data_IF_021654410375
#
_entry.id   IF_021654410375
#
_cell.length_a   1.000
_cell.length_b   1.000
_cell.length_c   1.000
_cell.angle_alpha   90.00
_cell.angle_beta   90.00
_cell.angle_gamma   90.00
#
_symmetry.space_group_name_H-M   'P 1'
#
loop_
_entity.id
_entity.type
_entity.pdbx_description
1 polymer ?
#
# COMPACT_ATOMS: atom_id res chain seq x y z
N UNK A 1 -13.65 12.82 -10.40
CA UNK A 1 -14.45 13.58 -11.07
C UNK A 1 -15.79 13.17 -12.03
N UNK A 2 -15.86 12.01 -11.68
CA UNK A 2 -17.03 11.13 -12.32
C UNK A 2 -18.09 10.98 -11.09
N UNK A 3 -18.52 12.13 -10.15
CA UNK A 3 -19.61 11.73 -9.20
C UNK A 3 -20.30 12.91 -8.84
N UNK A 4 -20.00 13.95 -9.18
CA UNK A 4 -21.48 14.88 -9.05
C UNK A 4 -21.62 15.90 -10.10
N UNK A 5 -22.05 15.44 -11.71
CA UNK A 5 -22.93 16.64 -11.90
C UNK A 5 -24.10 16.39 -11.83
N UNK A 6 -24.78 16.94 -11.34
CA UNK A 6 -26.04 17.38 -11.06
C UNK A 6 -26.42 18.51 -11.89
N UNK A 7 -26.91 19.00 -13.04
CA UNK A 7 -28.14 20.07 -13.67
C UNK A 7 -28.84 20.42 -12.72
N UNK A 8 -29.39 20.97 -12.43
CA UNK A 8 -30.39 22.03 -11.72
C UNK A 8 -31.63 22.16 -12.63
N UNK A 9 -32.52 20.61 -13.16
CA UNK A 9 -33.69 21.39 -13.92
C UNK A 9 -34.84 21.16 -12.39
N UNK A 10 -35.90 21.55 -12.53
CA UNK A 10 -36.88 22.03 -11.69
C UNK A 10 -37.65 21.66 -12.55
N UNK A 11 -38.80 20.62 -11.94
CA UNK A 11 -40.30 20.53 -11.82
C UNK A 11 -41.26 19.73 -10.70
N UNK A 12 -41.97 19.92 -10.18
CA UNK A 12 -42.83 19.39 -9.25
C UNK A 12 -43.33 17.53 -9.75
N UNK A 13 -43.53 17.64 -8.46
CA UNK A 13 -44.93 16.65 -8.42
C UNK A 13 -45.39 15.24 -8.12
N UNK A 14 -45.48 15.07 -6.77
CA UNK A 14 -46.43 13.69 -6.60
C UNK A 14 -46.15 12.91 -5.45
N UNK A 15 -46.57 12.73 -4.86
CA UNK A 15 -46.55 11.42 -4.02
C UNK A 15 -47.21 10.10 -4.25
N UNK A 16 -46.14 9.22 -3.62
CA UNK A 16 -46.74 8.32 -4.40
C UNK A 16 -46.11 6.51 -3.08
N UNK A 17 -47.26 6.42 -2.07
CA UNK A 17 -46.97 5.14 -0.83
C UNK A 17 -46.90 3.90 -1.41
N UNK A 18 -45.74 3.38 -1.23
CA UNK A 18 -46.24 1.77 -1.90
C UNK A 18 -44.87 0.99 -0.56
N UNK A 19 -45.56 0.08 -0.20
CA UNK A 19 -45.19 -0.59 0.72
C UNK A 19 -43.50 -0.98 0.59
N UNK A 20 -43.00 -1.46 2.13
CA UNK A 20 -42.00 -2.55 2.16
C UNK A 20 -42.13 -3.79 1.75
N UNK A 21 -41.09 -4.46 1.44
CA UNK A 21 -41.08 -5.74 1.24
C UNK A 21 -39.64 -6.01 1.17
N UNK A 22 -38.65 -6.21 1.92
CA UNK A 22 -37.28 -5.89 1.82
C UNK A 22 -36.83 -7.77 1.71
N UNK A 23 -35.92 -7.71 0.63
CA UNK A 23 -35.91 -9.29 0.28
C UNK A 23 -34.57 -9.28 1.19
N UNK A 24 -34.62 -10.34 2.14
CA UNK A 24 -34.09 -11.17 3.02
C UNK A 24 -32.13 -11.10 2.58
N UNK A 25 -31.50 -10.50 3.36
CA UNK A 25 -29.76 -10.76 2.73
C UNK A 25 -29.31 -12.29 3.40
N UNK A 26 -29.13 -13.07 2.51
CA UNK A 26 -28.54 -14.29 1.52
C UNK A 26 -27.44 -14.12 1.97
N UNK A 27 -26.23 -14.69 2.89
CA UNK A 27 -25.01 -14.85 3.20
C UNK A 27 -24.87 -15.62 2.52
N UNK A 28 -23.08 -15.26 1.81
CA UNK A 28 -22.45 -15.72 1.12
C UNK A 28 -23.10 -16.01 -0.56
N UNK A 29 -22.84 -15.59 -1.13
CA UNK A 29 -22.96 -14.57 -2.46
C UNK A 29 -21.92 -13.99 -2.93
N UNK A 30 -20.71 -14.49 -3.50
CA UNK A 30 -19.65 -13.93 -4.44
C UNK A 30 -20.36 -13.16 -5.52
N UNK A 31 -20.86 -11.96 -5.70
CA UNK A 31 -21.43 -11.55 -7.00
C UNK A 31 -20.25 -11.97 -8.57
N UNK A 32 -21.14 -13.00 -9.45
CA UNK A 32 -20.61 -12.93 -10.99
C UNK A 32 -19.60 -11.73 -11.12
N UNK A 33 -19.52 -10.88 -11.33
CA UNK A 33 -19.36 -9.93 -11.47
C UNK A 33 -17.84 -9.37 -11.12
N UNK A 34 -18.11 -9.80 -9.21
CA UNK A 34 -16.92 -9.46 -8.55
C UNK A 34 -16.02 -10.60 -9.05
N UNK A 35 -16.20 -11.77 -9.53
CA UNK A 35 -15.32 -13.18 -9.84
C UNK A 35 -14.78 -12.65 -11.07
N UNK A 36 -15.50 -11.87 -11.93
CA UNK A 36 -14.97 -11.41 -13.57
C UNK A 36 -14.05 -10.69 -13.17
N UNK A 37 -14.34 -9.43 -12.53
CA UNK A 37 -13.00 -8.70 -11.95
C UNK A 37 -11.97 -8.87 -11.75
N UNK A 38 -12.07 -10.11 -10.68
CA UNK A 38 -10.75 -10.64 -9.93
C UNK A 38 -10.15 -11.65 -11.41
N UNK A 39 -10.89 -12.14 -11.75
CA UNK A 39 -10.06 -12.99 -12.96
C UNK A 39 -9.69 -12.31 -14.42
N UNK A 40 -10.41 -11.42 -14.45
CA UNK A 40 -9.52 -10.16 -15.29
C UNK A 40 -8.39 -9.98 -14.89
N UNK A 41 -8.01 -9.13 -14.05
CA UNK A 41 -7.18 -8.99 -13.33
C UNK A 41 -6.08 -9.81 -12.94
N UNK A 42 -6.18 -11.20 -12.59
CA UNK A 42 -5.91 -12.30 -12.14
C UNK A 42 -5.03 -12.65 -13.93
N UNK A 43 -5.92 -12.67 -15.25
CA UNK A 43 -4.67 -13.02 -16.47
C UNK A 43 -4.50 -12.11 -16.99
N UNK A 44 -4.34 -10.48 -16.64
CA UNK A 44 -4.25 -9.44 -17.17
C UNK A 44 -2.39 -9.05 -16.36
N UNK A 45 -2.47 -9.22 -14.98
CA UNK A 45 -1.17 -9.30 -13.98
C UNK A 45 -0.56 -10.79 -14.18
N UNK A 46 -1.17 -12.07 -14.21
CA UNK A 46 -0.25 -13.20 -14.94
C UNK A 46 0.47 -13.08 -16.29
N UNK A 47 -0.13 -12.30 -16.94
CA UNK A 47 1.06 -11.98 -18.49
C UNK A 47 1.90 -10.72 -18.30
N UNK A 48 1.57 -9.76 -17.45
CA UNK A 48 2.46 -8.98 -16.95
C UNK A 48 3.86 -9.49 -15.99
N UNK A 49 3.36 -10.28 -15.01
CA UNK A 49 4.26 -10.81 -14.18
C UNK A 49 5.23 -11.69 -15.53
N UNK A 50 4.60 -12.45 -16.12
CA UNK A 50 5.50 -13.79 -16.79
C UNK A 50 6.36 -12.94 -18.06
N UNK A 51 6.09 -11.70 -18.48
CA UNK A 51 6.80 -11.57 -19.53
C UNK A 51 7.77 -10.15 -18.48
N UNK A 52 7.77 -9.61 -17.56
CA UNK A 52 8.69 -8.64 -17.05
C UNK A 52 8.77 -8.62 -16.08
N UNK A 53 8.52 -9.18 -14.64
CA UNK A 53 8.59 -8.64 -13.77
C UNK A 53 9.34 -9.99 -12.56
N UNK A 54 9.10 -11.24 -13.03
CA UNK A 54 9.62 -12.46 -12.42
C UNK A 54 10.72 -12.43 -12.07
N UNK A 55 11.85 -12.12 -12.78
CA UNK A 55 13.53 -12.14 -12.98
C UNK A 55 13.57 -11.10 -11.84
N UNK A 56 13.41 -9.74 -11.91
CA UNK A 56 13.82 -8.71 -11.03
C UNK A 56 13.40 -8.55 -9.62
N UNK A 57 12.04 -9.19 -9.56
CA UNK A 57 10.93 -9.59 -8.39
C UNK A 57 12.11 -10.21 -7.21
N UNK A 58 12.61 -11.23 -7.96
CA UNK A 58 13.50 -12.65 -7.32
C UNK A 58 14.63 -11.89 -6.91
N UNK A 59 15.39 -11.14 -8.29
CA UNK A 59 16.71 -10.72 -7.88
C UNK A 59 16.59 -9.91 -6.84
N UNK A 60 15.79 -8.57 -6.67
CA UNK A 60 15.68 -7.69 -5.97
C UNK A 60 15.44 -7.66 -4.64
N UNK A 61 15.01 -9.25 -4.33
CA UNK A 61 14.66 -9.27 -2.79
C UNK A 61 16.00 -10.95 -2.24
N UNK A 62 16.53 -11.58 -3.94
CA UNK A 62 17.22 -12.95 -3.07
C UNK A 62 18.40 -12.39 -1.98
N UNK A 63 19.01 -13.15 -1.37
CA UNK A 63 19.45 -12.96 0.28
C UNK A 63 19.17 -12.57 1.47
N UNK A 64 18.25 -12.40 1.42
CA UNK A 64 17.45 -11.77 2.59
C UNK A 64 17.25 -12.36 4.01
N UNK A 65 17.18 -13.89 3.41
CA UNK A 65 17.00 -14.88 4.61
C UNK A 65 18.47 -15.80 4.69
N UNK A 66 18.99 -15.70 5.72
CA UNK A 66 19.83 -16.60 6.42
C UNK A 66 18.82 -17.04 7.57
N UNK A 67 18.46 -18.11 7.58
CA UNK A 67 17.71 -18.33 8.55
C UNK A 67 19.06 -19.40 9.52
N UNK A 68 19.06 -19.04 10.87
CA UNK A 68 19.70 -20.09 11.65
C UNK A 68 19.01 -21.75 11.50
N UNK A 69 19.98 -22.49 10.93
CA UNK A 69 19.02 -24.15 10.54
C UNK A 69 19.85 -25.19 11.81
N UNK A 70 21.05 -24.59 12.27
CA UNK A 70 21.55 -25.73 13.38
C UNK A 70 23.01 -25.49 13.54
N UNK A 71 23.49 -25.98 14.83
CA UNK A 71 24.84 -25.71 15.07
C UNK A 71 25.34 -27.55 15.10
N UNK A 72 26.25 -27.57 14.21
CA UNK A 72 26.90 -28.65 14.38
C UNK A 72 28.63 -28.75 14.63
N UNK A 73 29.21 -29.97 14.77
CA UNK A 73 30.15 -30.03 15.42
C UNK A 73 31.31 -29.04 13.72
N UNK A 74 32.57 -28.68 14.24
CA UNK A 74 33.50 -28.37 13.15
C UNK A 74 34.11 -29.22 12.19
N UNK A 75 33.87 -28.93 11.11
CA UNK A 75 34.64 -30.25 10.14
C UNK A 75 36.04 -29.52 9.37
N UNK A 76 36.94 -30.15 9.20
CA UNK A 76 37.73 -29.67 7.87
C UNK A 76 37.55 -29.17 6.83
N UNK A 77 37.93 -27.48 6.76
CA UNK A 77 37.20 -27.17 5.51
C UNK A 77 35.63 -26.23 5.55
N UNK A 78 35.10 -26.15 6.96
CA UNK A 78 34.46 -25.20 7.03
C UNK A 78 35.14 -23.64 7.64
N UNK A 79 34.23 -22.93 7.19
CA UNK A 79 34.62 -21.49 7.03
C UNK A 79 34.90 -21.19 8.77
N UNK A 80 35.79 -20.95 9.12
CA UNK A 80 36.12 -20.41 10.48
C UNK A 80 35.75 -19.39 11.27
N UNK A 81 34.93 -18.22 10.41
CA UNK A 81 33.98 -17.19 10.66
C UNK A 81 32.83 -17.70 11.11
N UNK A 82 32.27 -18.73 10.77
CA UNK A 82 30.83 -19.32 11.26
C UNK A 82 31.12 -20.59 12.66
N UNK A 83 32.53 -20.30 13.16
CA UNK A 83 32.46 -20.70 14.32
C UNK A 83 31.31 -20.06 15.73
N UNK A 84 30.68 -20.53 15.79
CA UNK A 84 29.68 -20.09 17.70
C UNK A 84 31.09 -20.36 18.57
N UNK A 85 31.55 -19.14 19.09
CA UNK A 85 32.68 -19.34 20.03
C UNK A 85 31.68 -19.79 21.44
N UNK A 86 30.43 -18.71 21.89
CA UNK A 86 29.68 -19.32 22.97
C UNK A 86 29.49 -20.94 22.92
N UNK A 87 29.13 -21.71 21.72
CA UNK A 87 28.65 -22.82 22.06
C UNK A 87 29.96 -24.21 22.19
N UNK A 88 31.00 -23.19 21.89
CA UNK A 88 32.33 -23.89 21.38
C UNK A 88 32.78 -23.74 22.87
N UNK A 89 32.56 -22.69 23.72
CA UNK A 89 33.13 -22.99 25.02
C UNK A 89 32.54 -23.44 25.94
N UNK A 90 31.22 -23.97 25.95
CA UNK A 90 30.73 -24.67 27.04
C UNK A 90 30.92 -26.63 26.71
N UNK A 91 30.90 -26.51 25.08
CA UNK A 91 30.81 -27.82 24.65
C UNK A 91 32.79 -28.27 24.03
N UNK A 92 33.30 -27.63 24.66
CA UNK A 92 34.75 -28.08 24.87
C UNK A 92 35.45 -28.45 23.20
N UNK A 93 34.52 -28.51 22.19
CA UNK A 93 34.65 -28.73 20.64
C UNK A 93 34.17 -27.62 19.95
N UNK A 94 35.29 -27.33 18.53
CA UNK A 94 34.61 -25.88 17.91
C UNK A 94 33.28 -26.80 17.14
N UNK A 95 32.49 -25.27 17.07
CA UNK A 95 30.88 -26.24 16.46
C UNK A 95 30.60 -24.70 16.15
N UNK A 96 30.14 -24.81 14.40
CA UNK A 96 29.55 -24.06 13.58
C UNK A 96 28.39 -24.00 13.47
N UNK A 97 27.89 -22.58 13.54
CA UNK A 97 26.54 -22.22 12.95
C UNK A 97 26.31 -22.43 11.15
N UNK A 98 25.33 -23.28 11.09
CA UNK A 98 24.70 -23.78 9.86
C UNK A 98 23.80 -22.93 9.66
N UNK A 99 23.50 -21.46 9.12
CA UNK A 99 22.93 -21.01 7.76
C UNK A 99 22.16 -21.54 6.72
N UNK A 100 20.99 -21.73 6.98
CA UNK A 100 19.63 -22.32 5.48
C UNK A 100 19.48 -20.78 4.94
N UNK A 101 19.83 -20.85 3.66
CA UNK A 101 18.98 -19.33 3.19
C UNK A 101 17.72 -20.07 2.82
N UNK A 102 17.15 -19.09 3.74
CA UNK A 102 15.81 -19.26 3.55
C UNK A 102 15.24 -18.51 2.18
N UNK A 103 14.39 -19.59 1.30
CA UNK A 103 14.22 -19.40 -0.17
C UNK A 103 12.64 -18.73 -0.25
N UNK A 104 12.26 -18.43 1.05
CA UNK A 104 10.56 -18.59 1.24
C UNK A 104 10.33 -17.05 1.94
N UNK A 105 10.26 -16.24 1.33
CA UNK A 105 10.13 -14.71 1.55
C UNK A 105 8.69 -14.55 2.16
N UNK A 106 8.53 -13.73 3.06
CA UNK A 106 7.17 -13.63 3.56
C UNK A 106 7.25 -11.83 3.22
N UNK A 107 6.31 -11.62 2.18
CA UNK A 107 5.53 -10.79 1.80
C UNK A 107 3.92 -9.88 2.15
N UNK A 108 3.88 -8.99 2.45
CA UNK A 108 2.82 -8.08 3.96
C UNK A 108 2.67 -7.07 3.03
N UNK A 109 1.50 -7.18 2.19
CA UNK A 109 0.74 -6.10 1.75
C UNK A 109 -0.05 -5.37 2.60
N UNK A 110 0.15 -4.00 2.86
CA UNK A 110 -0.42 -3.16 3.63
C UNK A 110 -0.91 -2.14 2.78
N UNK A 111 -2.50 -2.21 2.54
CA UNK A 111 -3.04 -1.18 1.62
C UNK A 111 -4.05 -0.65 2.27
N UNK A 112 -3.96 0.68 1.53
CA UNK A 112 -4.60 2.30 2.48
C UNK A 112 -5.94 2.08 1.47
N UNK A 113 -7.24 1.87 2.20
CA UNK A 113 -8.02 1.95 2.26
C UNK A 113 -9.30 3.39 2.50
N UNK A 114 -8.58 4.53 2.67
CA UNK A 114 -9.09 5.60 3.46
C UNK A 114 -10.31 6.43 1.93
N UNK A 115 -10.64 6.80 2.07
CA UNK A 115 -12.04 7.94 1.44
C UNK A 115 -10.90 8.62 0.50
N UNK A 116 -9.47 9.22 0.18
CA UNK A 116 -8.52 9.67 -0.78
C UNK A 116 -8.26 8.29 -2.07
N UNK A 117 -8.51 7.41 -1.48
CA UNK A 117 -8.13 6.43 -2.48
C UNK A 117 -9.34 6.21 -3.55
N UNK A 118 -10.56 6.70 -3.16
CA UNK A 118 -11.81 6.53 -4.45
C UNK A 118 -11.51 8.19 -5.51
N UNK A 119 -10.78 8.74 -5.35
CA UNK A 119 -10.00 9.80 -6.39
C UNK A 119 -9.95 8.92 -7.57
N UNK A 120 -9.96 9.65 -8.42
CA UNK A 120 -9.31 9.47 -10.14
C UNK A 120 -9.93 10.20 -10.84
N UNK A 121 -8.94 10.91 -11.79
CA UNK A 121 -9.32 12.14 -13.01
C UNK A 121 -9.36 11.72 -13.90
N UNK A 122 -9.04 10.42 -14.06
CA UNK A 122 -9.02 9.23 -15.53
C UNK A 122 -9.78 7.99 -15.48
N UNK A 123 -9.45 7.60 -16.34
CA UNK A 123 -10.07 5.86 -15.93
C UNK A 123 -9.99 5.22 -15.22
N UNK A 124 -9.04 5.46 -14.38
CA UNK A 124 -9.21 4.68 -13.15
C UNK A 124 -8.66 5.55 -11.78
N UNK A 125 -9.57 5.04 -11.01
CA UNK A 125 -9.49 5.71 -9.43
C UNK A 125 -8.16 5.00 -8.83
N UNK A 126 -7.37 5.56 -8.04
CA UNK A 126 -6.05 5.08 -7.04
C UNK A 126 -6.41 3.90 -6.59
N UNK A 127 -7.45 3.35 -5.90
CA UNK A 127 -8.01 2.16 -5.53
C UNK A 127 -7.98 1.12 -6.25
N UNK A 128 -8.15 1.40 -7.66
CA UNK A 128 -8.34 0.67 -8.59
C UNK A 128 -7.05 -0.01 -9.16
N UNK A 129 -5.80 1.55 -9.23
CA UNK A 129 -4.29 0.95 -9.14
C UNK A 129 -3.95 0.20 -8.07
N UNK A 130 -3.90 0.98 -6.97
CA UNK A 130 -3.44 0.20 -5.55
C UNK A 130 -3.76 -1.17 -5.62
N UNK A 131 -5.38 -1.84 -6.20
CA UNK A 131 -5.29 -3.30 -5.60
C UNK A 131 -4.56 -3.82 -7.10
N UNK A 132 -4.58 -3.14 -8.40
CA UNK A 132 -3.69 -3.94 -9.65
C UNK A 132 -2.18 -3.63 -9.39
N UNK A 133 -1.69 -2.61 -8.35
CA UNK A 133 -0.25 -2.86 -7.95
C UNK A 133 -0.20 -4.47 -6.86
N UNK A 134 -0.80 -4.63 -6.26
CA UNK A 134 -0.86 -5.33 -4.88
C UNK A 134 -1.09 -6.62 -5.93
N UNK A 135 -1.96 -7.33 -7.01
CA UNK A 135 -2.24 -8.53 -7.53
C UNK A 135 -0.81 -8.61 -8.16
N UNK A 136 -0.37 -7.76 -8.89
CA UNK A 136 0.88 -7.70 -9.63
C UNK A 136 1.26 -8.63 -8.78
N UNK A 137 1.83 -8.12 -7.17
CA UNK A 137 3.12 -8.18 -6.41
C UNK A 137 2.93 -9.33 -5.82
N UNK A 138 1.42 -9.58 -5.50
CA UNK A 138 1.00 -10.87 -5.10
C UNK A 138 1.61 -11.52 -5.71
N UNK A 139 0.54 -11.91 -7.20
CA UNK A 139 1.31 -13.19 -7.92
C UNK A 139 2.94 -13.48 -9.01
N UNK A 140 3.28 -11.97 -8.60
CA UNK A 140 5.08 -12.29 -8.25
C UNK A 140 5.61 -13.52 -7.22
N UNK A 141 5.07 -12.82 -5.94
CA UNK A 141 5.55 -13.57 -4.87
C UNK A 141 5.08 -15.01 -5.13
N UNK A 142 4.17 -15.39 -5.30
CA UNK A 142 3.50 -16.75 -5.42
C UNK A 142 4.64 -17.95 -6.62
N UNK A 143 4.46 -17.15 -7.62
CA UNK A 143 5.87 -17.81 -8.83
C UNK A 143 7.22 -17.79 -7.70
N UNK A 144 7.03 -17.19 -7.30
CA UNK A 144 8.76 -17.60 -6.49
C UNK A 144 8.19 -18.06 -5.60
N UNK A 145 7.27 -19.27 -4.81
CA UNK A 145 6.53 -19.33 -3.83
C UNK A 145 6.98 -18.99 -2.79
N UNK A 146 6.36 -17.65 -2.58
CA UNK A 146 7.01 -17.03 -1.41
C UNK A 146 5.35 -16.65 -0.63
N UNK A 147 5.40 -16.18 0.76
CA UNK A 147 4.14 -16.27 1.48
C UNK A 147 3.83 -15.00 1.26
N UNK A 148 2.45 -14.34 1.05
CA UNK A 148 1.83 -13.38 0.76
C UNK A 148 0.55 -13.37 2.00
N UNK A 149 1.05 -12.50 2.48
CA UNK A 149 0.08 -11.61 3.65
C UNK A 149 -0.67 -10.56 3.31
N UNK A 150 -1.99 -10.02 3.64
CA UNK A 150 -2.77 -8.41 3.78
C UNK A 150 -3.14 -8.18 4.89
N UNK A 151 -2.25 -6.94 4.98
CA UNK A 151 -3.24 -5.70 5.92
C UNK A 151 -4.07 -4.79 5.54
N UNK A 152 -5.37 -4.70 5.44
CA UNK A 152 -5.93 -3.24 5.27
C UNK A 152 -6.53 -2.68 6.32
N UNK A 153 -6.21 -1.24 6.21
CA UNK A 153 -6.25 -0.49 7.18
C UNK A 153 -6.72 0.88 6.12
N UNK A 154 -7.29 1.86 7.26
CA UNK A 154 -7.79 3.27 7.27
C UNK A 154 -7.47 3.90 8.64
N UNK A 155 -8.35 4.87 9.88
CA UNK A 155 -7.60 5.17 10.89
C UNK A 155 -7.23 3.87 11.97
N UNK A 156 -8.29 2.75 11.30
CA UNK A 156 -8.10 1.70 12.34
C UNK A 156 -7.52 0.14 10.89
N UNK A 157 -6.67 -0.65 11.73
CA UNK A 157 -6.67 -2.23 11.21
C UNK A 157 -8.22 -2.74 11.32
N UNK A 158 -8.22 -2.47 9.68
CA UNK A 158 -9.90 -3.19 9.08
C UNK A 158 -9.71 -4.60 9.17
N UNK A 159 -8.71 -4.92 8.32
CA UNK A 159 -8.18 -6.48 8.11
C UNK A 159 -7.22 -6.80 7.95
N UNK A 160 -6.78 -8.03 8.53
CA UNK A 160 -5.31 -8.92 8.37
C UNK A 160 -5.71 -10.39 8.23
N UNK A 161 -4.92 -10.51 7.18
CA UNK A 161 -4.85 -11.86 6.26
C UNK A 161 -3.30 -12.44 6.59
N UNK A 162 -3.06 -13.47 7.49
CA UNK A 162 -1.67 -13.83 7.66
C UNK A 162 -0.94 -14.57 6.60
N UNK A 163 0.04 -14.38 6.25
CA UNK A 163 0.89 -14.88 5.67
C UNK A 163 1.20 -16.19 5.17
N UNK A 164 0.33 -16.81 3.92
CA UNK A 164 0.20 -18.08 3.21
C UNK A 164 0.67 -18.50 1.74
N UNK A 165 0.99 -19.40 1.35
CA UNK A 165 1.13 -19.76 -0.02
C UNK A 165 -0.21 -20.18 -0.98
N UNK A 166 -0.01 -20.05 -2.08
CA UNK A 166 -0.81 -20.76 -3.33
C UNK A 166 -2.26 -19.56 -3.87
N UNK A 167 -2.57 -20.33 -5.05
CA UNK A 167 -3.10 -19.16 -5.94
C UNK A 167 -4.46 -18.88 -5.14
N UNK A 168 -5.35 -19.80 -4.95
CA UNK A 168 -6.56 -19.78 -3.79
C UNK A 168 -6.12 -18.39 -3.03
N UNK A 169 -5.31 -18.63 -1.73
CA UNK A 169 -4.90 -17.47 -1.07
C UNK A 169 -4.70 -16.10 -1.85
N UNK A 170 -3.58 -16.06 -2.34
CA UNK A 170 -3.52 -15.00 -2.97
C UNK A 170 -4.98 -14.07 -3.97
N UNK A 171 -5.81 -15.17 -4.59
CA UNK A 171 -7.06 -14.48 -5.14
C UNK A 171 -8.12 -14.14 -4.04
N UNK A 172 -7.94 -14.53 -3.13
CA UNK A 172 -8.53 -14.18 -1.66
C UNK A 172 -7.83 -12.41 -1.38
N UNK A 173 -6.67 -12.48 -1.36
CA UNK A 173 -6.07 -10.97 -0.95
C UNK A 173 -6.32 -10.03 -2.08
N UNK A 174 -6.32 -10.75 -3.67
CA UNK A 174 -6.89 -9.77 -4.36
C UNK A 174 -8.05 -9.25 -4.31
N UNK A 175 -8.98 -10.30 -4.30
CA UNK A 175 -10.47 -10.07 -3.93
C UNK A 175 -10.69 -9.17 -2.92
N UNK A 176 -10.01 -8.99 -1.81
CA UNK A 176 -10.11 -8.69 -0.59
C UNK A 176 -9.65 -7.22 -0.70
N UNK A 177 -8.91 -6.68 -1.09
CA UNK A 177 -8.60 -5.58 -1.82
C UNK A 177 -8.84 -4.90 -2.77
N UNK A 178 -9.70 -5.23 -3.88
CA UNK A 178 -10.68 -4.63 -4.74
C UNK A 178 -12.14 -4.22 -3.53
N UNK A 179 -12.67 -5.30 -3.23
CA UNK A 179 -14.15 -5.59 -2.48
C UNK A 179 -14.12 -5.01 -1.10
N UNK A 180 -13.44 -4.79 -0.32
CA UNK A 180 -13.25 -4.86 0.84
C UNK A 180 -14.06 -3.29 0.96
N UNK A 181 -15.24 -3.35 2.06
CA UNK A 181 -16.06 -2.23 2.14
C UNK A 181 -15.34 -1.46 3.53
N UNK A 182 -14.51 -0.61 3.39
CA UNK A 182 -14.04 -0.17 4.93
C UNK A 182 -15.14 0.64 5.60
N UNK A 183 -14.92 0.73 7.32
CA UNK A 183 -16.17 1.02 8.40
C UNK A 183 -15.42 2.51 7.91
N UNK A 184 -14.83 2.66 8.09
CA UNK A 184 -13.88 4.09 8.32
C UNK A 184 -13.03 5.14 7.06
N UNK A 185 -13.18 6.04 7.22
CA UNK A 185 -12.54 6.64 6.01
C UNK A 185 -11.26 7.65 6.08
N UNK A 186 -10.43 8.15 7.46
CA UNK A 186 -9.13 8.77 7.83
C UNK A 186 -8.16 7.64 7.48
N UNK A 187 -7.24 8.05 7.49
CA UNK A 187 -6.15 7.59 7.15
C UNK A 187 -4.97 7.24 8.90
N UNK A 188 -4.33 6.20 9.26
CA UNK A 188 -3.40 6.13 10.09
C UNK A 188 -1.94 4.93 9.71
N UNK A 189 -1.52 5.37 9.29
CA UNK A 189 -0.58 4.44 8.84
C UNK A 189 0.83 4.10 9.97
N UNK A 190 1.04 4.92 10.75
CA UNK A 190 1.63 5.08 11.98
C UNK A 190 1.22 3.56 12.16
N UNK A 191 -0.44 3.66 13.21
CA UNK A 191 -1.05 2.39 13.78
C UNK A 191 -0.86 1.27 12.95
N UNK A 192 -1.38 1.04 11.47
CA UNK A 192 -0.50 0.50 10.75
C UNK A 192 0.58 -0.79 11.44
N UNK A 193 1.51 -0.13 10.79
CA UNK A 193 2.59 -0.72 10.92
C UNK A 193 3.03 -0.80 12.02
N UNK A 194 2.96 -0.39 13.39
CA UNK A 194 2.75 -0.75 14.74
C UNK A 194 2.03 -1.87 15.03
N UNK A 195 1.23 -2.02 14.65
CA UNK A 195 0.15 -3.40 14.42
C UNK A 195 1.12 -4.24 13.63
N UNK A 196 1.94 -4.80 12.49
CA UNK A 196 2.61 -5.17 11.63
C UNK A 196 3.88 -5.73 12.73
N UNK A 197 4.46 -4.89 13.25
CA UNK A 197 5.74 -4.86 13.65
C UNK A 197 5.33 -6.16 15.47
N UNK A 198 3.89 -6.13 15.38
CA UNK A 198 3.34 -7.04 17.20
C UNK A 198 3.31 -8.35 16.51
N UNK A 199 3.23 -8.41 15.24
CA UNK A 199 1.97 -9.55 14.92
C UNK A 199 2.93 -10.30 13.63
N UNK A 200 4.20 -9.92 13.25
CA UNK A 200 4.91 -10.45 11.97
C UNK A 200 5.99 -10.85 13.20
N UNK A 201 6.39 -12.06 13.35
CA UNK A 201 7.43 -12.38 14.30
C UNK A 201 8.89 -12.76 13.67
N UNK A 202 8.62 -13.27 12.02
CA UNK A 202 9.88 -13.13 11.26
C UNK A 202 9.79 -11.84 10.33
N UNK A 203 11.14 -11.94 10.13
CA UNK A 203 11.05 -10.46 9.10
C UNK A 203 11.03 -10.88 7.64
N UNK A 204 10.04 -9.67 6.92
CA UNK A 204 9.07 -9.62 6.31
C UNK A 204 9.64 -8.63 5.22
N UNK A 205 9.35 -8.52 3.86
CA UNK A 205 9.05 -7.31 3.08
C UNK A 205 7.89 -7.39 3.19
N UNK A 206 7.70 -5.89 3.67
CA UNK A 206 6.50 -4.46 3.92
C UNK A 206 6.05 -3.75 2.65
N UNK A 207 5.42 -3.69 2.18
CA UNK A 207 5.03 -3.07 0.52
C UNK A 207 4.20 -2.17 1.45
N UNK A 208 3.51 -1.13 1.67
CA UNK A 208 2.62 -0.16 1.96
C UNK A 208 2.52 0.81 0.83
N UNK A 209 1.33 0.26 0.58
CA UNK A 209 0.63 0.85 -0.94
C UNK A 209 -0.70 2.12 -0.41
N UNK A 210 0.03 3.33 -0.55
CA UNK A 210 -0.92 4.47 0.08
C UNK A 210 -1.03 5.38 -0.96
N UNK A 211 -1.32 6.79 -0.79
CA UNK A 211 -1.57 7.54 -1.37
C UNK A 211 -0.28 8.87 -0.15
N UNK A 212 -0.57 8.57 0.90
CA UNK A 212 0.54 9.01 1.65
C UNK A 212 0.01 10.78 1.68
N UNK A 213 -1.19 10.99 1.16
CA UNK A 213 -2.35 12.33 1.44
C UNK A 213 -2.58 12.56 3.02
N UNK A 214 -2.56 13.66 3.32
CA UNK A 214 -3.09 13.75 4.81
C UNK A 214 -1.71 13.80 6.09
N UNK A 215 -0.51 12.79 5.78
CA UNK A 215 0.10 12.77 6.73
C UNK A 215 1.48 14.05 6.27
N UNK A 216 1.51 14.73 5.89
CA UNK A 216 2.05 15.81 5.80
C UNK A 216 1.53 16.90 5.96
N UNK A 217 0.30 16.66 5.61
CA UNK A 217 -0.70 18.29 6.36
C UNK A 217 -1.00 18.62 7.43
N UNK A 218 -0.29 19.51 8.59
CA UNK A 218 -0.36 19.71 9.65
C UNK A 218 -1.74 20.72 9.84
N UNK A 219 -2.48 21.40 8.82
CA UNK A 219 -3.70 21.93 8.57
C UNK A 219 -4.84 20.62 9.09
N UNK A 220 -4.85 19.67 8.08
CA UNK A 220 -5.98 18.40 8.70
C UNK A 220 -5.85 17.96 9.77
N UNK A 221 -4.23 17.65 10.42
CA UNK A 221 -4.07 16.89 11.30
C UNK A 221 -4.52 17.52 12.78
N UNK A 222 -4.44 19.36 12.50
CA UNK A 222 -5.12 20.48 13.55
C UNK A 222 -6.53 20.63 13.68
N UNK A 223 -7.10 20.18 12.66
CA UNK A 223 -8.82 20.37 12.40
C UNK A 223 -9.71 19.50 13.05
N UNK A 224 -8.40 17.78 12.69
CA UNK A 224 -8.80 16.80 13.38
C UNK A 224 -9.13 16.75 14.78
N UNK A 225 -7.94 17.50 15.68
CA UNK A 225 -7.35 17.53 16.80
C UNK A 225 -8.90 18.10 17.49
N UNK A 226 -9.15 19.06 16.67
CA UNK A 226 -10.34 20.20 17.32
C UNK A 226 -11.59 19.23 17.45
N UNK A 227 -11.90 18.75 16.61
CA UNK A 227 -13.00 18.24 16.13
C UNK A 227 -13.48 16.88 17.28
N UNK A 228 -12.04 15.99 17.66
CA UNK A 228 -11.73 14.79 18.24
C UNK A 228 -11.79 15.04 19.75
N UNK A 229 -11.86 16.52 20.03
CA UNK A 229 -11.49 16.49 21.79
C UNK A 229 -11.93 16.39 22.84
N UNK A 230 -13.40 15.70 22.15
CA UNK A 230 -14.10 14.89 23.13
C UNK A 230 -13.62 13.31 23.41
N UNK A 231 -12.99 12.75 22.38
CA UNK A 231 -12.73 11.53 23.14
C UNK A 231 -11.67 10.90 22.29
N UNK A 232 -10.94 10.37 23.32
CA UNK A 232 -9.63 9.78 23.56
C UNK A 232 -7.87 10.85 23.40
N UNK A 233 -7.19 10.49 24.86
CA UNK A 233 -5.83 10.84 24.12
C UNK A 233 -4.68 10.18 23.18
N UNK A 234 -4.79 10.79 22.00
CA UNK A 234 -4.00 9.99 21.37
C UNK A 234 -3.33 11.55 20.01
N UNK A 235 -2.37 12.51 20.98
CA UNK A 235 -1.62 13.44 19.92
C UNK A 235 -1.15 13.32 18.65
N UNK A 236 -0.79 11.35 18.38
CA UNK A 236 -0.18 11.49 17.24
C UNK A 236 -0.97 11.08 15.97
N UNK A 237 -1.75 10.94 16.67
CA UNK A 237 -3.30 10.66 14.97
C UNK A 237 -3.08 11.52 13.58
N UNK A 238 -2.24 11.10 12.50
CA UNK A 238 -2.34 11.61 11.07
C UNK A 238 -0.88 11.99 10.41
N UNK A 239 0.34 11.90 10.95
CA UNK A 239 1.29 12.58 10.25
C UNK A 239 2.08 10.46 10.38
N UNK A 240 2.62 10.14 9.37
CA UNK A 240 3.81 9.20 9.35
C UNK A 240 5.06 9.50 10.00
N UNK A 241 5.18 8.62 11.18
CA UNK A 241 6.26 9.62 11.72
C UNK A 241 7.72 8.56 11.34
N UNK A 242 8.74 9.21 11.34
CA UNK A 242 10.49 8.96 11.02
C UNK A 242 10.43 7.44 11.98
N UNK A 243 9.93 7.32 13.15
CA UNK A 243 10.45 6.59 14.31
C UNK A 243 9.84 5.50 13.62
N UNK A 244 8.39 5.77 13.51
CA UNK A 244 7.43 4.47 13.49
C UNK A 244 8.24 3.49 12.03
N UNK A 245 8.29 4.28 10.78
CA UNK A 245 9.36 3.62 9.74
C UNK A 245 10.83 3.48 10.23
N UNK A 246 11.26 3.93 10.83
CA UNK A 246 12.70 3.27 11.58
C UNK A 246 12.83 1.77 12.44
N UNK A 247 11.81 2.00 13.30
CA UNK A 247 11.33 0.73 13.84
C UNK A 247 11.18 -0.48 13.02
N UNK A 248 10.07 -0.53 12.22
CA UNK A 248 9.19 -1.06 11.52
C UNK A 248 11.01 -1.54 10.43
N UNK A 249 11.70 -0.70 9.78
CA UNK A 249 12.89 -0.65 9.06
C UNK A 249 14.07 -1.88 9.76
N UNK A 250 14.18 -1.75 10.67
CA UNK A 250 14.76 -2.36 11.62
C UNK A 250 14.55 -4.14 11.49
N UNK A 251 13.09 -4.11 11.36
CA UNK A 251 12.94 -5.79 11.71
C UNK A 251 12.61 -6.07 10.25
N UNK A 252 12.03 -5.51 9.65
CA UNK A 252 11.20 -5.57 8.25
C UNK A 252 12.13 -4.99 6.82
N UNK A 253 11.44 -5.60 5.62
CA UNK A 253 12.17 -4.50 4.19
C UNK A 253 11.02 -3.81 4.58
N UNK A 254 10.97 -2.49 4.04
CA UNK A 254 9.97 -1.45 4.04
C UNK A 254 10.10 -0.85 2.76
N UNK A 255 9.08 -0.82 1.76
CA UNK A 255 8.89 -0.49 0.47
C UNK A 255 7.42 0.90 0.59
N UNK A 256 7.67 1.78 -0.11
CA UNK A 256 6.70 2.50 0.07
C UNK A 256 6.03 2.83 -1.40
N UNK A 257 4.93 2.34 -1.63
CA UNK A 257 4.74 2.58 -3.13
C UNK A 257 3.53 3.38 -3.04
N UNK A 258 3.86 4.83 -3.60
CA UNK A 258 2.49 6.44 -3.35
C UNK A 258 2.37 5.94 -4.61
N UNK A 259 0.70 6.31 -4.74
CA UNK A 259 -0.10 6.01 -5.47
C UNK A 259 -1.21 7.27 -5.24
N UNK A 260 -0.68 8.17 -6.73
CA UNK A 260 -1.13 9.91 -6.59
C UNK A 260 -1.83 9.74 -8.20
N UNK A 261 -2.99 11.25 -7.95
CA UNK A 261 -3.17 11.12 -9.08
C UNK A 261 -2.56 12.30 -9.84
N UNK A 262 -2.36 12.78 -11.27
CA UNK A 262 -2.00 14.04 -11.74
C UNK A 262 -2.54 15.23 -11.22
N UNK A 263 -4.18 14.86 -11.25
CA UNK A 263 -4.73 16.52 -10.65
C UNK A 263 -4.72 16.67 -8.80
N UNK A 264 -3.80 15.99 -8.26
CA UNK A 264 -3.37 16.12 -6.91
C UNK A 264 -2.39 16.71 -7.08
N UNK A 265 -1.70 16.63 -8.03
CA UNK A 265 -0.44 17.72 -8.33
C UNK A 265 -0.78 18.84 -9.12
N UNK A 266 -1.54 19.19 -10.02
CA UNK A 266 -1.83 20.49 -10.78
C UNK A 266 -3.46 20.50 -10.98
N UNK A 267 -4.36 21.73 -10.75
CA UNK A 267 -5.46 21.82 -11.01
C UNK A 267 -5.74 22.45 -12.19
N UNK A 268 -6.92 21.78 -13.41
CA UNK A 268 -6.81 22.63 -14.67
C UNK A 268 -7.53 23.78 -14.11
N UNK A 269 -7.33 24.55 -15.39
CA UNK A 269 -8.69 25.49 -16.07
C UNK A 269 -9.64 25.23 -16.43
N UNK A 270 -10.63 25.25 -15.56
CA UNK A 270 -11.85 24.76 -15.80
C UNK A 270 -12.74 25.82 -14.96
N UNK A 271 -12.77 27.01 -14.69
CA UNK A 271 -13.68 27.85 -13.82
C UNK A 271 -13.75 27.37 -12.42
N UNK A 272 -15.12 27.37 -11.70
CA UNK A 272 -15.20 26.92 -10.28
C UNK A 272 -15.37 25.51 -9.89
N UNK A 273 -15.06 25.45 -9.15
CA UNK A 273 -14.67 23.85 -9.06
C UNK A 273 -15.29 23.33 -7.71
N UNK A 274 -15.84 22.55 -7.47
CA UNK A 274 -16.90 22.13 -6.26
C UNK A 274 -15.73 21.15 -5.86
N UNK A 275 -14.70 21.14 -5.24
CA UNK A 275 -14.18 19.69 -4.26
C UNK A 275 -14.48 18.97 -3.23
N UNK A 276 -15.34 17.92 -2.75
CA UNK A 276 -15.29 17.19 -2.11
C UNK A 276 -14.11 16.52 -1.03
N UNK A 277 -13.85 16.95 0.54
CA UNK A 277 -12.96 16.04 0.61
C UNK A 277 -13.46 14.62 0.95
N UNK A 278 -12.47 13.74 0.71
CA UNK A 278 -13.22 12.14 0.69
C UNK A 278 -13.19 11.93 2.15
N UNK A 279 -12.49 12.20 2.89
CA UNK A 279 -12.05 11.97 4.49
C UNK A 279 -13.54 12.76 5.07
N UNK A 280 -13.45 13.96 4.96
CA UNK A 280 -14.20 14.67 6.04
C UNK A 280 -15.26 15.19 5.31
N UNK A 281 -16.25 15.07 4.24
CA UNK A 281 -16.65 15.39 3.43
C UNK A 281 -16.83 16.57 3.35
N UNK A 282 -16.08 17.36 3.51
CA UNK A 282 -16.38 19.20 3.59
C UNK A 282 -16.38 19.55 2.20
N UNK A 283 -16.89 20.38 2.01
CA UNK A 283 -16.97 20.66 0.06
C UNK A 283 -16.57 22.44 -0.57
N UNK A 284 -15.44 22.29 -0.69
CA UNK A 284 -14.83 24.00 -0.66
C UNK A 284 -14.95 23.89 -2.34
N UNK A 285 -15.28 25.36 -2.68
CA UNK A 285 -15.20 25.88 -3.88
C UNK A 285 -14.19 26.57 -4.34
N UNK A 286 -13.62 26.45 -4.84
CA UNK A 286 -12.21 26.97 -5.70
C UNK A 286 -12.23 27.25 -7.15
N UNK A 287 -11.81 28.93 -7.56
CA UNK A 287 -12.34 29.13 -8.44
C UNK A 287 -10.26 29.25 -9.56
N UNK A 288 -10.26 27.82 -10.52
CA UNK A 288 -9.68 27.87 -11.04
C UNK A 288 -9.02 28.32 -12.29
N UNK A 289 -9.85 29.15 -12.50
CA UNK A 289 -9.29 30.56 -13.44
C UNK A 289 -8.24 31.32 -12.78
N UNK A 290 -8.20 31.41 -11.62
CA UNK A 290 -7.14 32.47 -10.78
C UNK A 290 -5.97 31.43 -11.16
N UNK A 291 -4.83 31.76 -11.89
CA UNK A 291 -3.33 31.27 -12.01
C UNK A 291 -2.76 31.19 -10.61
N UNK A 292 -3.22 32.13 -9.75
CA UNK A 292 -2.09 32.71 -7.71
C UNK A 292 -2.57 30.99 -7.55
N UNK A 293 -4.11 30.82 -7.90
CA UNK A 293 -4.47 29.77 -7.20
C UNK A 293 -4.00 28.59 -7.14
N UNK A 294 -3.71 28.67 -8.45
CA UNK A 294 -3.60 27.02 -9.31
C UNK A 294 -1.88 27.09 -8.90
N UNK A 295 -1.51 28.14 -9.05
CA UNK A 295 0.21 28.01 -8.55
C UNK A 295 0.49 27.50 -6.79
N UNK A 296 -0.36 28.27 -5.99
CA UNK A 296 0.00 28.04 -4.72
C UNK A 296 -0.52 26.13 -4.98
N UNK A 297 -1.56 25.89 -5.29
CA UNK A 297 -1.79 24.39 -4.64
C UNK A 297 -0.52 23.69 -5.23
N UNK A 298 -0.18 23.76 -6.69
CA UNK A 298 1.15 23.22 -7.21
C UNK A 298 2.39 23.35 -6.10
N UNK A 299 2.57 24.62 -5.55
CA UNK A 299 3.89 24.49 -4.64
C UNK A 299 3.45 24.29 -3.50
N UNK A 300 2.09 23.97 -2.93
CA UNK A 300 1.76 23.14 -1.73
C UNK A 300 2.11 21.74 -1.81
N UNK A 301 1.40 21.49 -2.97
CA UNK A 301 1.91 19.78 -3.59
C UNK A 301 3.50 19.53 -3.57
N UNK A 302 4.12 20.36 -4.20
CA UNK A 302 5.53 19.87 -4.38
C UNK A 302 5.92 19.81 -2.79
N UNK A 303 6.03 21.07 -2.48
CA UNK A 303 6.46 20.80 -1.04
C UNK A 303 6.14 19.50 0.00
N UNK A 304 4.45 19.32 0.01
CA UNK A 304 4.33 17.63 0.59
C UNK A 304 5.34 16.67 0.18
N UNK A 305 4.93 16.51 -1.35
CA UNK A 305 6.32 15.29 -2.40
C UNK A 305 7.52 15.82 -1.62
N UNK A 306 8.16 17.02 -1.08
CA UNK A 306 9.13 16.97 -1.13
C UNK A 306 9.71 16.70 0.53
N UNK A 307 8.47 16.98 1.42
CA UNK A 307 8.75 16.29 2.83
C UNK A 307 8.50 15.02 3.00
N UNK A 308 7.77 14.19 1.83
CA UNK A 308 7.54 12.90 2.57
C UNK A 308 8.60 12.39 1.61
N UNK A 309 9.53 12.58 0.77
CA UNK A 309 10.66 12.22 -0.17
C UNK A 309 11.46 12.05 1.27
N UNK A 310 11.86 13.38 1.80
CA UNK A 310 13.14 13.41 3.53
C UNK A 310 12.24 12.34 4.46
N UNK A 311 11.41 11.92 4.55
CA UNK A 311 11.03 11.53 5.08
C UNK A 311 11.78 9.83 5.18
N UNK A 312 11.05 9.57 4.04
CA UNK A 312 11.37 8.32 3.48
C UNK A 312 12.63 7.88 3.22
N UNK A 313 13.82 8.99 2.62
CA UNK A 313 15.21 9.03 2.69
C UNK A 313 15.60 8.98 3.98
N UNK A 314 15.23 9.06 5.11
CA UNK A 314 15.53 9.77 6.50
C UNK A 314 15.16 7.91 7.04
N UNK A 315 14.58 7.48 6.81
CA UNK A 315 14.37 6.34 7.33
C UNK A 315 14.97 5.27 6.34
N UNK A 316 15.94 5.73 5.80
CA UNK A 316 16.06 4.29 4.60
C UNK A 316 14.90 4.01 3.73
N UNK A 317 13.92 3.84 3.60
CA UNK A 317 12.57 3.35 3.02
C UNK A 317 12.68 3.57 1.47
N UNK A 318 12.81 2.41 0.60
CA UNK A 318 12.77 2.47 -0.60
C UNK A 318 11.47 2.91 -0.91
N UNK A 319 11.64 4.16 -1.90
CA UNK A 319 10.02 4.44 -1.87
C UNK A 319 9.61 4.93 -3.77
N UNK A 320 8.51 4.58 -4.02
CA UNK A 320 8.24 4.06 -5.32
C UNK A 320 7.05 5.27 -5.86
N UNK A 321 6.68 6.02 -6.77
CA UNK A 321 5.39 7.31 -7.05
C UNK A 321 5.08 6.46 -8.01
N UNK A 322 3.85 6.27 -8.18
CA UNK A 322 3.22 5.70 -9.37
C UNK A 322 1.86 7.13 -9.48
N UNK A 323 1.27 7.40 -10.47
CA UNK A 323 0.65 8.13 -11.11
C UNK A 323 -0.61 7.23 -11.73
N UNK A 324 -2.00 7.73 -11.25
CA UNK A 324 -3.23 7.06 -12.31
C UNK A 324 -2.85 7.72 -13.95
N UNK A 325 -3.05 6.59 -14.57
CA UNK A 325 -2.90 7.17 -16.01
C UNK A 325 -4.16 8.14 -16.28
N UNK A 326 -3.35 8.52 -17.63
CA UNK A 326 -3.88 10.17 -17.97
C UNK A 326 -4.86 9.78 -19.07
N UNK A 327 -5.84 10.31 -19.77
CA UNK A 327 -6.54 9.71 -21.03
C UNK A 327 -5.39 9.44 -22.00
N UNK A 328 -5.25 8.55 -22.70
CA UNK A 328 -4.91 8.12 -23.56
C UNK A 328 -3.39 7.48 -23.59
N UNK A 329 -3.04 7.16 -21.96
CA UNK A 329 -1.84 6.35 -21.74
C UNK A 329 -2.33 4.91 -21.37
N UNK A 330 -1.63 3.89 -21.52
CA UNK A 330 -1.97 2.62 -21.19
C UNK A 330 -2.02 2.56 -19.70
N UNK A 331 -3.15 1.61 -19.50
CA UNK A 331 -3.18 1.48 -17.91
C UNK A 331 -2.09 0.29 -17.05
N UNK A 332 -1.78 -0.01 -18.07
CA UNK A 332 -0.13 -0.58 -17.68
C UNK A 332 1.15 0.22 -17.55
N UNK A 333 1.02 1.17 -18.18
CA UNK A 333 2.00 2.18 -18.33
C UNK A 333 3.30 2.44 -16.51
N UNK A 334 2.69 1.63 -15.92
CA UNK A 334 3.16 1.96 -14.47
C UNK A 334 4.27 0.46 -14.11
N UNK A 335 3.92 -0.58 -15.15
CA UNK A 335 4.96 -1.72 -15.34
C UNK A 335 6.37 -1.26 -15.12
N UNK A 336 6.55 -0.31 -16.31
CA UNK A 336 8.10 0.08 -16.27
C UNK A 336 8.73 0.19 -15.69
N UNK A 337 7.90 1.43 -14.38
CA UNK A 337 8.44 2.35 -13.53
C UNK A 337 8.81 1.31 -12.32
N UNK A 338 7.92 0.22 -12.30
CA UNK A 338 7.91 -1.05 -11.30
C UNK A 338 8.86 -1.72 -11.48
N UNK A 339 9.62 -2.34 -12.51
CA UNK A 339 10.88 -3.03 -12.87
C UNK A 339 12.06 -2.11 -12.97
N UNK A 340 11.76 -1.37 -13.37
CA UNK A 340 13.36 -0.01 -13.11
C UNK A 340 13.53 0.44 -11.52
N UNK A 341 12.36 0.15 -10.87
CA UNK A 341 12.85 0.45 -9.67
C UNK A 341 13.24 -0.98 -8.57
N UNK A 342 12.51 -2.06 -8.98
CA UNK A 342 13.18 -3.08 -8.42
C UNK A 342 14.95 -3.30 -9.34
N UNK A 343 15.24 -2.95 -10.26
CA UNK A 343 16.34 -3.10 -10.89
C UNK A 343 16.89 -2.47 -10.23
N UNK A 344 16.49 -1.04 -9.85
CA UNK A 344 17.53 0.03 -8.82
C UNK A 344 17.73 -0.71 -7.89
N UNK A 345 17.18 -1.26 -7.06
CA UNK A 345 16.85 -1.63 -5.86
C UNK A 345 18.05 -2.63 -5.54
N UNK A 346 18.02 -4.10 -6.94
CA UNK A 346 19.49 -5.17 -7.05
C UNK A 346 20.79 -4.74 -6.82
N UNK A 347 20.71 -3.37 -8.17
CA UNK A 347 22.08 -2.26 -8.34
C UNK A 347 22.92 -1.89 -6.71
N UNK A 348 21.69 -1.41 -5.92
CA UNK A 348 22.23 -0.69 -4.83
C UNK A 348 22.29 -1.92 -3.37
N UNK A 349 22.01 -2.89 -3.78
CA UNK A 349 22.27 -3.98 -2.84
C UNK A 349 23.25 -4.79 -3.44
N UNK A 350 23.79 -4.87 -4.24
CA UNK A 350 25.26 -5.28 -4.83
C UNK A 350 26.18 -4.51 -4.76
N UNK A 351 25.99 -3.31 -4.35
CA UNK A 351 27.12 -2.69 -3.77
C UNK A 351 27.57 -2.31 -2.06
#
# INVERSE_FOLDING_TARGET
>A
IQGVMRRISGSDGAEGRASSSGPAESESGVSPELLRKVRQIEIRTRRLVAETLAGQYHSAFKGQGMDFDEVREYQPGDEVRTIDWNVTARMNHPFVKKFREERELTVMLVVDLSGSGRFGSGQQSKRALMAELAAVLAFSAIRNQDKVGLLLFTETVEKFVAPAKGRRHVLRVVRDVLFFKPEFTGTNTNGALDFLNKVLPHRAVVIVVSDFLGETNPGRAAMRAHLKRKVLHSETLGRLSQNTLNQVGRRHDVIALQVGDPREQSLPDVGRLLLQDAETGEVVEINTSDVRRREAFETRAKKSQKELDRLFRGARVDHLKILTPAAGVPEDAYMSQLVAFFEGRQKRRRR
#
